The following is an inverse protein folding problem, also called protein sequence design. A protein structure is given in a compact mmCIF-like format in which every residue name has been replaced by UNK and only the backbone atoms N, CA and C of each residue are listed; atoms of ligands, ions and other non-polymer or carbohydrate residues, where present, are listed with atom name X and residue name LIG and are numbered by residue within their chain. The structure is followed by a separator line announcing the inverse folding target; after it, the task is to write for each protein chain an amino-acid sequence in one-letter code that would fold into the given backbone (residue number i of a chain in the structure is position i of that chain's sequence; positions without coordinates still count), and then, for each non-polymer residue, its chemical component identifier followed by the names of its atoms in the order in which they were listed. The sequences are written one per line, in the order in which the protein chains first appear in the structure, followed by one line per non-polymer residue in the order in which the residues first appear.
data_IF_978361242130
#
_entry.id   IF_978361242130
#
_cell.length_a   1.000
_cell.length_b   1.000
_cell.length_c   1.000
_cell.angle_alpha   90.00
_cell.angle_beta   90.00
_cell.angle_gamma   90.00
#
_symmetry.space_group_name_H-M   'P 1'
#
loop_
_entity.id
_entity.type
_entity.pdbx_description
1 polymer ?
#
# COMPACT_ATOMS: atom_id res chain seq x y z
N UNK A 1 1.56 -15.09 -6.79
CA UNK A 1 0.37 -15.33 -6.00
C UNK A 1 -0.34 -14.40 -5.42
N UNK A 2 0.57 -13.02 -5.13
CA UNK A 2 0.59 -11.77 -4.81
C UNK A 2 -0.53 -10.88 -5.52
N UNK A 3 -0.80 -9.83 -5.04
CA UNK A 3 -2.05 -8.72 -5.76
C UNK A 3 -1.82 -8.41 -6.86
N UNK A 4 -0.32 -7.95 -7.08
CA UNK A 4 0.41 -7.20 -8.83
C UNK A 4 0.68 -8.14 -9.14
N UNK A 5 0.44 -9.41 -9.20
CA UNK A 5 0.79 -10.11 -10.65
C UNK A 5 0.45 -11.57 -10.63
N UNK A 6 -1.01 -12.00 -9.33
CA UNK A 6 -0.42 -13.34 -8.77
C UNK A 6 -2.98 -13.48 -8.63
N UNK A 7 -2.42 -14.75 -8.25
CA UNK A 7 -4.10 -15.12 -8.04
C UNK A 7 -4.93 -14.24 -6.63
N UNK A 8 -4.42 -13.38 -5.60
CA UNK A 8 -5.05 -12.69 -4.83
C UNK A 8 -5.63 -11.49 -6.16
N UNK A 9 -4.98 -10.98 -6.85
CA UNK A 9 -5.03 -10.02 -7.70
C UNK A 9 -6.45 -10.25 -8.55
N UNK A 10 -6.01 -11.89 -9.14
CA UNK A 10 -7.62 -11.96 -9.95
C UNK A 10 -8.69 -12.11 -9.50
N UNK A 11 -8.18 -12.70 -7.70
CA UNK A 11 -9.70 -12.93 -7.17
C UNK A 11 -10.41 -11.54 -6.21
N UNK A 12 -9.49 -10.24 -6.35
CA UNK A 12 -9.92 -9.29 -6.22
C UNK A 12 -11.12 -8.48 -7.05
N UNK A 13 -10.19 -8.82 -8.73
CA UNK A 13 -10.72 -8.09 -9.85
C UNK A 13 -12.55 -9.00 -10.07
N UNK A 14 -12.33 -10.41 -10.12
CA UNK A 14 -13.27 -11.25 -10.10
C UNK A 14 -14.09 -11.26 -9.00
N UNK A 15 -13.99 -10.87 -8.13
CA UNK A 15 -14.83 -10.62 -6.48
C UNK A 15 -15.88 -8.86 -6.94
N UNK A 16 -14.96 -7.81 -7.68
CA UNK A 16 -15.51 -6.68 -7.63
C UNK A 16 -16.06 -6.38 -8.97
N UNK A 17 -15.97 -7.62 -9.90
CA UNK A 17 -16.95 -7.46 -10.78
C UNK A 17 -17.80 -8.29 -10.81
N UNK A 18 -18.18 -9.60 -10.06
CA UNK A 18 -19.01 -10.35 -9.72
C UNK A 18 -20.25 -9.00 -8.98
N UNK A 19 -19.39 -8.58 -8.08
CA UNK A 19 -20.36 -7.31 -7.15
C UNK A 19 -21.52 -6.50 -7.58
N UNK A 20 -20.25 -5.92 -8.69
CA UNK A 20 -20.38 -4.21 -9.73
C UNK A 20 -21.72 -4.93 -10.74
N UNK A 21 -21.43 -6.41 -11.61
CA UNK A 21 -22.32 -6.61 -12.79
C UNK A 21 -23.35 -8.12 -12.61
N UNK A 22 -24.70 -7.10 -12.02
CA UNK A 22 -24.97 -8.35 -11.23
C UNK A 22 -25.83 -9.56 -12.86
N UNK A 23 -26.42 -8.55 -13.72
CA UNK A 23 -26.68 -8.98 -15.02
C UNK A 23 -25.95 -9.06 -16.01
N UNK A 24 -24.52 -9.18 -16.20
CA UNK A 24 -23.95 -9.67 -16.67
C UNK A 24 -24.12 -11.36 -17.71
N UNK A 25 -23.99 -11.22 -19.04
CA UNK A 25 -24.85 -12.60 -19.68
C UNK A 25 -23.12 -13.70 -19.48
N UNK A 26 -22.25 -13.55 -18.91
CA UNK A 26 -20.86 -14.07 -18.37
C UNK A 26 -20.84 -14.54 -17.15
N UNK A 27 -21.73 -13.97 -16.38
CA UNK A 27 -21.69 -13.76 -14.58
C UNK A 27 -21.31 -15.85 -14.77
N UNK A 28 -21.70 -16.40 -15.23
CA UNK A 28 -21.75 -17.86 -14.77
C UNK A 28 -20.05 -18.17 -14.61
N UNK A 29 -19.78 -17.99 -15.74
CA UNK A 29 -17.93 -18.41 -16.03
C UNK A 29 -17.24 -17.81 -15.07
N UNK A 30 -17.73 -16.42 -15.31
CA UNK A 30 -16.82 -15.55 -13.85
C UNK A 30 -17.20 -16.36 -12.85
N UNK A 31 -18.36 -16.95 -12.35
CA UNK A 31 -18.55 -17.85 -11.09
C UNK A 31 -17.58 -18.65 -10.73
N UNK A 32 -17.67 -19.42 -11.75
CA UNK A 32 -16.61 -20.79 -12.30
C UNK A 32 -15.37 -20.46 -11.91
N UNK A 33 -14.80 -19.25 -12.85
CA UNK A 33 -13.42 -18.98 -12.33
C UNK A 33 -12.91 -18.07 -11.49
N UNK A 34 -14.06 -17.92 -10.45
CA UNK A 34 -13.78 -16.68 -9.04
C UNK A 34 -13.53 -17.80 -8.11
N UNK A 35 -14.51 -19.38 -8.40
CA UNK A 35 -14.34 -19.91 -7.18
C UNK A 35 -13.29 -20.93 -7.43
N UNK A 36 -12.52 -21.31 -8.46
CA UNK A 36 -11.35 -21.76 -8.90
C UNK A 36 -9.72 -20.84 -8.23
N UNK A 37 -9.79 -20.08 -8.26
CA UNK A 37 -8.99 -18.96 -7.91
C UNK A 37 -8.98 -18.77 -6.64
N UNK A 38 -10.25 -18.56 -5.77
CA UNK A 38 -10.31 -18.69 -4.44
C UNK A 38 -9.62 -19.89 -3.64
N UNK A 39 -10.15 -21.00 -4.54
CA UNK A 39 -9.83 -22.02 -3.98
C UNK A 39 -8.59 -22.62 -3.60
N UNK A 40 -7.54 -21.78 -4.83
CA UNK A 40 -6.24 -21.55 -4.73
C UNK A 40 -5.72 -20.74 -3.55
N UNK A 41 -6.20 -19.89 -3.13
CA UNK A 41 -5.81 -18.75 -2.59
C UNK A 41 -5.87 -19.71 -0.98
N UNK A 42 -7.20 -19.98 -0.79
CA UNK A 42 -7.17 -20.18 0.57
C UNK A 42 -6.10 -22.14 0.79
N UNK A 43 -6.17 -22.28 0.14
CA UNK A 43 -5.19 -23.47 -0.42
C UNK A 43 -3.57 -23.11 0.21
N UNK A 44 -2.96 -21.95 -0.62
CA UNK A 44 -1.84 -21.60 -0.49
C UNK A 44 -1.61 -20.53 1.20
N UNK A 45 -2.84 -20.28 1.57
CA UNK A 45 -2.99 -20.33 2.85
C UNK A 45 -2.62 -20.94 4.14
N UNK A 46 -3.42 -21.85 3.79
CA UNK A 46 -3.23 -23.39 4.65
C UNK A 46 -1.95 -24.32 4.59
N UNK A 47 -1.34 -23.50 3.26
CA UNK A 47 -0.01 -24.61 3.13
C UNK A 47 1.09 -23.27 3.99
N UNK A 48 1.25 -22.15 3.35
CA UNK A 48 1.83 -21.43 4.14
C UNK A 48 1.87 -21.23 5.62
N UNK A 49 0.81 -21.25 6.33
CA UNK A 49 0.17 -21.77 7.63
C UNK A 49 0.91 -22.76 8.25
N UNK A 50 0.56 -24.30 7.21
CA UNK A 50 1.39 -25.49 8.00
C UNK A 50 3.31 -25.31 7.81
N UNK A 51 4.07 -24.62 7.66
CA UNK A 51 5.12 -24.65 7.05
C UNK A 51 5.93 -24.08 8.34
N UNK A 52 6.70 -24.65 8.74
CA UNK A 52 7.85 -24.13 9.84
C UNK A 52 8.35 -23.11 9.78
N UNK A 53 9.33 -22.99 8.64
CA UNK A 53 10.12 -22.00 8.22
C UNK A 53 9.30 -21.46 6.87
N UNK A 54 9.80 -20.11 6.72
CA UNK A 54 8.77 -19.11 5.99
C UNK A 54 10.29 -18.88 5.19
N UNK A 55 9.86 -19.43 3.54
CA UNK A 55 10.43 -19.69 2.42
C UNK A 55 10.88 -18.56 2.65
N UNK A 56 12.14 -18.21 1.67
CA UNK A 56 12.07 -16.89 0.53
C UNK A 56 11.31 -17.18 -0.95
N UNK A 57 11.29 -15.59 -1.36
CA UNK A 57 11.20 -14.51 -0.93
C UNK A 57 10.47 -14.03 0.14
N UNK A 58 11.45 -13.35 1.22
CA UNK A 58 10.60 -12.35 2.51
C UNK A 58 9.78 -11.38 2.04
N UNK A 59 8.52 -11.16 1.70
CA UNK A 59 8.32 -9.97 1.51
C UNK A 59 6.96 -9.59 2.44
N UNK A 60 6.38 -8.65 2.70
CA UNK A 60 5.83 -8.22 3.56
C UNK A 60 4.44 -7.29 2.81
N UNK A 61 4.81 -6.31 2.08
CA UNK A 61 4.35 -5.61 1.11
C UNK A 61 2.34 -6.05 1.22
N UNK A 62 2.03 -4.86 0.76
CA UNK A 62 0.75 -5.30 0.16
C UNK A 62 0.32 -4.97 -1.14
N UNK A 63 1.21 -5.37 -2.47
CA UNK A 63 0.92 -5.30 -3.57
C UNK A 63 1.85 -6.29 -3.97
N UNK A 64 2.94 -6.93 -3.79
CA UNK A 64 3.82 -7.86 -3.88
C UNK A 64 4.74 -8.61 -2.10
N UNK A 65 3.57 -8.92 -1.95
CA UNK A 65 4.16 -9.81 -0.46
C UNK A 65 2.95 -10.23 0.48
N UNK A 66 2.98 -11.19 1.47
CA UNK A 66 2.06 -11.44 2.03
C UNK A 66 0.82 -11.18 2.69
N UNK A 67 1.23 -9.92 3.60
CA UNK A 67 0.10 -8.35 3.33
C UNK A 67 -1.26 -8.30 2.34
N UNK A 68 -0.60 -8.70 1.05
CA UNK A 68 -1.47 -8.40 -0.07
C UNK A 68 -2.75 -9.86 0.06
N UNK A 69 -2.23 -10.86 0.68
CA UNK A 69 -3.37 -12.06 0.83
C UNK A 69 -4.30 -11.42 1.76
N UNK A 70 -3.97 -11.18 2.75
CA UNK A 70 -4.59 -10.34 4.30
C UNK A 70 -5.89 -9.31 3.63
N UNK A 71 -4.75 -8.48 3.20
CA UNK A 71 -6.00 -7.24 2.00
C UNK A 71 -7.03 -7.62 1.25
N UNK A 72 -6.77 -8.84 0.48
CA UNK A 72 -7.91 -9.28 -0.26
C UNK A 72 -9.22 -9.94 0.44
N UNK A 73 -8.64 -11.10 1.69
CA UNK A 73 -9.33 -11.31 2.15
C UNK A 73 -10.47 -10.43 2.91
N UNK A 74 -9.61 -9.50 3.46
CA UNK A 74 -10.73 -8.07 4.11
C UNK A 74 -11.39 -7.60 2.87
N UNK A 75 -10.79 -7.39 1.82
CA UNK A 75 -12.02 -7.05 0.80
C UNK A 75 -12.89 -7.62 0.35
N UNK A 76 -12.82 -9.12 0.17
CA UNK A 76 -13.97 -10.26 0.02
C UNK A 76 -14.73 -9.93 1.46
N UNK A 77 -14.67 -9.69 2.57
CA UNK A 77 -15.18 -9.40 3.48
C UNK A 77 -15.93 -8.39 3.63
N UNK A 78 -15.83 -7.37 3.03
CA UNK A 78 -16.43 -6.07 2.98
C UNK A 78 -17.54 -6.35 1.48
N UNK A 79 -17.24 -6.95 1.00
CA UNK A 79 -18.14 -7.05 -0.57
C UNK A 79 -18.89 -8.19 -0.05
N UNK A 80 -18.64 -9.06 0.83
CA UNK A 80 -19.94 -10.34 1.26
C UNK A 80 -20.12 -10.66 2.85
N UNK A 81 -19.86 -9.85 3.73
CA UNK A 81 -20.16 -9.88 4.60
C UNK A 81 -19.67 -11.78 5.33
N UNK A 82 -18.92 -12.30 4.37
CA UNK A 82 -18.96 -13.42 5.23
C UNK A 82 -17.84 -13.79 6.41
N UNK A 83 -17.98 -13.89 7.24
CA UNK A 83 -17.11 -13.88 8.30
C UNK A 83 -15.99 -14.65 8.32
N UNK A 84 -16.04 -16.05 7.41
CA UNK A 84 -14.84 -16.61 6.97
C UNK A 84 -13.18 -16.01 6.23
N UNK A 85 -13.82 -14.74 5.32
CA UNK A 85 -12.79 -13.72 4.89
C UNK A 85 -11.64 -13.43 6.29
N UNK A 86 -13.34 -12.61 7.28
CA UNK A 86 -11.62 -12.58 8.31
C UNK A 86 -11.13 -13.54 8.85
N UNK A 87 -11.56 -14.61 9.41
CA UNK A 87 -10.88 -15.72 10.15
C UNK A 87 -9.74 -16.31 8.65
N UNK A 88 -10.29 -15.97 7.68
CA UNK A 88 -8.61 -16.39 6.70
C UNK A 88 -7.60 -14.90 6.70
N UNK A 89 -8.22 -14.38 6.65
CA UNK A 89 -7.20 -12.87 6.61
C UNK A 89 -6.52 -12.96 8.29
N UNK A 90 -6.86 -13.35 9.48
CA UNK A 90 -6.64 -13.36 10.86
C UNK A 90 -5.30 -14.52 10.46
N UNK A 91 -6.26 -15.76 9.98
CA UNK A 91 -4.55 -16.87 10.01
C UNK A 91 -3.55 -16.46 9.01
N UNK A 92 -3.93 -16.05 8.01
CA UNK A 92 -2.58 -15.24 6.92
C UNK A 92 -1.78 -14.67 7.74
N UNK A 93 -2.56 -13.40 8.21
CA UNK A 93 -1.58 -12.64 9.09
C UNK A 93 -0.72 -12.88 10.07
N UNK A 94 -0.31 -14.15 10.49
CA UNK A 94 -0.05 -14.85 11.58
C UNK A 94 1.69 -15.05 10.43
N UNK A 95 1.47 -15.36 9.40
CA UNK A 95 2.64 -15.31 8.50
C UNK A 95 3.48 -13.85 8.55
N UNK A 96 2.51 -13.01 8.23
CA UNK A 96 3.07 -11.70 7.99
C UNK A 96 3.54 -11.02 9.42
N UNK A 97 3.17 -11.91 10.65
CA UNK A 97 3.76 -11.29 11.79
C UNK A 97 5.15 -12.18 11.76
N UNK A 98 5.32 -13.27 11.27
CA UNK A 98 6.60 -14.29 11.62
C UNK A 98 7.95 -13.20 10.56
N UNK A 99 7.32 -12.62 9.77
CA UNK A 99 8.00 -12.15 8.74
C UNK A 99 8.44 -10.65 8.79
N UNK A 100 7.72 -9.59 9.67
CA UNK A 100 7.87 -8.34 9.48
C UNK A 100 9.24 -8.44 10.30
N UNK A 101 9.60 -9.03 11.78
CA UNK A 101 11.15 -8.78 11.77
C UNK A 101 12.25 -9.27 11.00
N UNK A 102 12.35 -9.76 9.85
CA UNK A 102 12.82 -10.05 9.26
C UNK A 102 13.08 -9.44 7.67
N UNK A 103 11.63 -9.42 7.32
CA UNK A 103 11.56 -8.57 5.79
C UNK A 103 12.89 -7.11 6.07
N UNK A 104 13.28 -7.38 5.11
CA UNK A 104 14.65 -5.45 5.23
C UNK A 104 13.58 -4.47 4.08
N UNK A 105 12.51 -5.12 2.90
CA UNK A 105 11.77 -3.94 2.25
C UNK A 105 11.03 -3.25 3.37
N UNK A 106 11.53 -1.65 2.88
CA UNK A 106 10.90 -1.06 3.69
C UNK A 106 9.59 -0.72 3.04
N UNK A 107 9.42 -0.66 1.76
CA UNK A 107 8.25 0.58 0.88
C UNK A 107 7.10 -0.58 0.84
N UNK A 108 5.81 0.34 0.17
CA UNK A 108 4.49 0.20 0.08
C UNK A 108 4.12 -1.27 -0.83
N UNK A 109 4.92 -1.58 -1.23
CA UNK A 109 4.63 -2.25 -2.73
C UNK A 109 5.35 -3.37 -1.97
N UNK A 110 6.00 -3.93 -1.51
CA UNK A 110 6.86 -5.18 -1.42
C UNK A 110 7.14 -5.37 0.19
N UNK A 111 7.07 -4.43 0.82
CA UNK A 111 8.09 -4.31 2.16
C UNK A 111 6.94 -3.90 3.78
N UNK A 112 7.40 -3.19 4.16
CA UNK A 112 6.57 -2.79 6.08
C UNK A 112 5.47 -1.97 6.20
N UNK A 113 5.90 -1.04 4.91
CA UNK A 113 5.15 0.28 4.72
C UNK A 113 3.79 -0.59 4.56
N UNK A 114 3.92 -1.20 3.52
CA UNK A 114 2.44 -1.65 2.91
C UNK A 114 1.67 -2.90 3.87
N UNK A 115 2.56 -3.71 4.88
CA UNK A 115 2.00 -4.44 5.89
C UNK A 115 1.10 -3.54 6.78
N UNK A 116 1.95 -2.42 7.03
CA UNK A 116 1.25 -1.50 8.18
C UNK A 116 -0.52 -1.28 7.78
N UNK A 117 -0.55 -1.23 6.79
CA UNK A 117 -1.52 -0.63 6.01
C UNK A 117 -2.81 -2.14 6.00
N UNK A 118 -2.15 -3.27 5.73
CA UNK A 118 -3.23 -4.19 5.76
C UNK A 118 -3.23 -4.79 7.70
N UNK A 119 -2.22 -4.64 8.73
CA UNK A 119 -2.93 -4.50 9.89
C UNK A 119 -3.81 -3.88 10.40
N UNK A 120 -3.83 -2.51 9.93
CA UNK A 120 -4.24 -1.85 10.85
C UNK A 120 -5.71 -1.64 10.03
N UNK A 121 -5.88 -2.05 8.81
CA UNK A 121 -7.33 -2.51 8.32
C UNK A 121 -8.26 -3.65 8.87
N UNK A 122 -6.83 -4.65 9.52
CA UNK A 122 -7.67 -5.67 10.24
C UNK A 122 -8.06 -5.52 11.29
N UNK A 123 -7.21 -4.90 12.39
CA UNK A 123 -7.40 -3.89 13.33
C UNK A 123 -8.76 -3.37 13.78
N UNK A 124 -9.00 -2.74 12.27
CA UNK A 124 -10.30 -2.12 12.41
C UNK A 124 -11.74 -2.53 12.07
N UNK A 125 -11.40 -3.63 11.51
CA UNK A 125 -12.89 -4.75 11.58
C UNK A 125 -12.76 -5.58 12.42
N UNK A 126 -11.84 -6.09 13.05
CA UNK A 126 -11.97 -6.87 14.07
C UNK A 126 -12.02 -6.42 15.51
N UNK A 127 -11.55 -5.07 15.74
CA UNK A 127 -10.53 -4.64 17.30
C UNK A 127 -9.78 -5.24 17.57
N UNK A 128 -8.66 -5.83 17.18
CA UNK A 128 -8.03 -6.87 18.02
C UNK A 128 -6.90 -6.34 18.33
N UNK A 129 -6.34 -5.61 19.26
CA UNK A 129 -5.38 -4.95 19.88
C UNK A 129 -3.72 -5.26 18.99
N UNK A 130 -3.47 -6.48 19.05
CA UNK A 130 -2.52 -7.16 18.63
C UNK A 130 -1.89 -6.52 17.26
N UNK A 131 -2.83 -6.25 16.47
CA UNK A 131 -2.96 -6.35 15.07
C UNK A 131 -2.09 -5.10 15.03
N UNK A 132 -3.16 -4.18 15.88
CA UNK A 132 -2.33 -2.37 16.11
C UNK A 132 -1.07 -2.21 16.63
N UNK A 133 -0.95 -3.35 17.26
CA UNK A 133 0.25 -3.17 18.19
C UNK A 133 1.68 -3.69 16.97
N UNK A 134 1.17 -4.71 16.36
CA UNK A 134 2.13 -5.20 15.15
C UNK A 134 2.81 -3.87 14.35
N UNK A 135 1.73 -3.38 13.68
CA UNK A 135 1.47 -2.36 12.72
C UNK A 135 2.61 -1.24 13.64
N UNK A 136 2.48 -0.61 14.69
CA UNK A 136 2.70 0.44 15.58
C UNK A 136 4.23 -0.22 15.44
N UNK A 137 4.66 -1.60 16.19
CA UNK A 137 6.28 -1.79 16.41
C UNK A 137 6.85 -2.07 15.46
N UNK A 138 6.49 -2.10 13.91
CA UNK A 138 6.61 -2.24 12.71
C UNK A 138 7.00 -0.48 12.35
N UNK A 139 5.97 0.24 12.61
CA UNK A 139 6.23 1.60 12.38
C UNK A 139 8.00 2.02 13.28
N UNK A 140 7.97 2.07 14.40
CA UNK A 140 8.83 2.25 15.35
C UNK A 140 10.22 2.11 14.36
N UNK A 141 10.39 0.59 14.16
CA UNK A 141 11.63 0.06 13.50
C UNK A 141 11.83 0.78 11.56
N UNK A 142 10.62 0.74 11.07
CA UNK A 142 10.51 1.20 10.21
C UNK A 142 10.90 2.98 10.11
N UNK A 143 10.32 3.85 10.49
CA UNK A 143 11.25 5.25 11.17
C UNK A 143 12.52 5.30 11.80
N UNK A 144 13.35 4.06 11.99
CA UNK A 144 14.51 4.57 12.42
C UNK A 144 15.64 4.30 11.32
N UNK A 145 15.04 3.68 10.52
CA UNK A 145 15.44 3.04 9.15
C UNK A 145 15.56 4.17 8.20
N UNK A 146 14.83 5.04 8.17
CA UNK A 146 14.62 6.25 7.46
C UNK A 146 15.62 7.67 7.34
N UNK A 147 15.65 8.62 7.06
CA UNK A 147 16.89 9.75 7.37
C UNK A 147 16.03 11.04 7.09
N UNK A 148 17.00 11.99 7.58
CA UNK A 148 16.38 13.46 7.89
C UNK A 148 17.03 13.76 6.46
N UNK A 149 16.21 14.56 5.48
CA UNK A 149 16.67 15.14 4.33
C UNK A 149 16.97 16.54 4.99
N UNK A 150 17.64 17.08 4.20
CA UNK A 150 17.79 18.56 3.67
C UNK A 150 16.25 19.49 4.27
N UNK A 151 15.34 19.06 3.43
CA UNK A 151 14.08 19.51 3.66
C UNK A 151 12.95 17.55 3.89
N UNK A 152 12.39 17.80 4.73
CA UNK A 152 11.50 16.76 5.57
C UNK A 152 12.13 15.17 5.57
N UNK A 153 11.70 14.28 5.22
CA UNK A 153 12.18 12.70 5.79
C UNK A 153 11.79 11.42 4.64
N UNK A 154 12.62 10.98 4.52
CA UNK A 154 12.46 10.01 3.43
C UNK A 154 13.27 8.41 3.91
N UNK A 155 12.92 7.39 2.63
CA UNK A 155 13.84 6.14 3.00
C UNK A 155 14.31 5.83 1.44
N UNK A 156 15.86 5.65 1.95
CA UNK A 156 16.78 5.41 0.44
C UNK A 156 16.61 3.97 0.29
N UNK A 157 16.10 3.75 -0.95
CA UNK A 157 16.08 2.16 -0.98
C UNK A 157 17.89 2.12 -1.84
N UNK A 158 18.09 0.49 -1.60
CA UNK A 158 19.23 0.33 -1.91
C UNK A 158 19.58 0.35 -3.28
N UNK A 159 21.40 1.26 -3.22
CA UNK A 159 21.32 1.53 -4.98
C UNK A 159 20.70 2.84 -5.35
N UNK A 160 19.95 3.40 -4.62
CA UNK A 160 19.56 4.60 -4.74
C UNK A 160 20.22 5.63 -4.13
N UNK A 161 20.66 7.30 -4.22
CA UNK A 161 21.04 8.08 -4.20
C UNK A 161 20.42 8.99 -2.96
N UNK A 162 19.01 8.78 -3.44
CA UNK A 162 17.93 9.73 -3.15
C UNK A 162 17.03 8.95 -2.38
N UNK A 163 16.28 9.27 -1.32
CA UNK A 163 13.89 8.51 -2.05
C UNK A 163 13.60 8.83 -2.56
N UNK A 164 12.88 8.41 -3.22
CA UNK A 164 12.17 8.33 -4.00
C UNK A 164 10.76 8.83 -3.79
N UNK A 165 10.05 9.76 -4.77
CA UNK A 165 8.43 9.69 -4.87
C UNK A 165 7.87 8.80 -5.42
N UNK A 166 6.35 8.96 -5.27
CA UNK A 166 5.32 7.98 -6.04
C UNK A 166 5.18 7.06 -5.36
N UNK A 167 4.01 5.94 -5.03
CA UNK A 167 3.10 5.02 -4.43
C UNK A 167 3.56 4.07 -4.32
N UNK A 168 4.71 3.43 -5.19
CA UNK A 168 5.32 1.81 -5.00
C UNK A 168 6.31 2.14 -3.63
N UNK A 169 7.70 2.88 -4.19
CA UNK A 169 8.77 2.90 -3.52
C UNK A 169 9.02 4.20 -2.99
N UNK A 170 7.92 5.06 -3.40
CA UNK A 170 8.30 6.24 -2.36
C UNK A 170 7.72 6.93 -1.56
N UNK A 171 8.03 8.36 -1.09
CA UNK A 171 7.20 9.22 0.33
C UNK A 171 5.45 8.72 0.30
N UNK A 172 4.65 9.06 -0.96
CA UNK A 172 3.65 8.25 -0.77
C UNK A 172 3.20 7.41 -0.52
N UNK A 173 3.77 6.12 -0.74
CA UNK A 173 3.53 4.87 -0.10
C UNK A 173 3.56 4.51 1.54
N UNK A 174 4.72 5.35 2.00
CA UNK A 174 4.94 5.17 2.94
C UNK A 174 3.62 6.53 3.91
N UNK A 175 3.25 7.25 3.03
CA UNK A 175 2.48 8.13 3.90
C UNK A 175 0.86 7.46 4.21
N UNK A 176 0.40 6.56 3.10
CA UNK A 176 -0.46 5.40 3.23
C UNK A 176 -0.25 4.67 4.69
N UNK A 177 0.65 4.69 4.94
CA UNK A 177 0.81 3.74 6.14
C UNK A 177 0.29 4.64 7.89
N UNK A 178 1.24 5.59 7.68
CA UNK A 178 1.02 6.81 8.27
C UNK A 178 -0.47 7.44 8.51
N UNK A 179 -1.24 7.63 7.42
CA UNK A 179 -2.66 7.95 7.40
C UNK A 179 -3.46 6.86 7.96
N UNK A 180 -3.44 5.85 7.95
CA UNK A 180 -3.62 4.51 8.21
C UNK A 180 -3.92 4.40 9.93
N UNK A 181 -2.23 4.53 10.02
CA UNK A 181 -2.17 4.85 11.88
C UNK A 181 -2.47 6.02 12.58
N UNK A 182 -2.50 6.96 12.26
CA UNK A 182 -3.26 8.31 12.56
C UNK A 182 -4.81 8.01 12.54
N UNK A 183 -5.53 7.43 11.55
CA UNK A 183 -7.03 7.17 11.70
C UNK A 183 -7.29 6.61 13.01
N UNK A 184 -6.15 5.68 12.93
CA UNK A 184 -7.05 4.63 14.44
C UNK A 184 -6.48 4.54 15.61
N UNK A 185 -5.26 5.78 15.88
CA UNK A 185 -4.80 6.07 16.64
C UNK A 185 -4.65 7.41 17.74
N UNK A 186 -4.77 8.19 16.27
CA UNK A 186 -5.23 9.66 16.67
C UNK A 186 -4.08 9.95 17.34
N UNK A 187 -2.52 9.43 17.21
CA UNK A 187 -1.58 10.02 17.54
C UNK A 187 -0.69 11.17 16.94
N UNK A 188 -0.32 12.62 17.90
CA UNK A 188 -0.56 13.56 16.42
C UNK A 188 0.88 13.50 16.60
N UNK A 189 1.88 12.39 16.78
CA UNK A 189 3.04 12.15 16.36
C UNK A 189 3.14 11.58 14.74
N UNK A 190 2.13 10.77 14.67
CA UNK A 190 1.79 10.50 13.34
C UNK A 190 1.98 11.97 12.13
N UNK A 191 1.18 12.55 12.55
CA UNK A 191 0.27 14.31 12.09
C UNK A 191 1.61 14.86 11.57
N UNK A 192 2.78 14.69 12.46
CA UNK A 192 3.88 15.36 12.90
C UNK A 192 5.10 14.89 11.18
N UNK A 193 4.99 13.09 11.86
CA UNK A 193 5.66 12.70 10.68
C UNK A 193 5.16 12.91 8.81
N UNK A 194 3.88 12.85 8.58
CA UNK A 194 2.95 13.21 7.89
C UNK A 194 3.91 14.27 6.97
N UNK A 195 3.69 15.22 7.49
CA UNK A 195 4.00 16.55 7.08
C UNK A 195 5.45 16.71 6.60
N UNK A 196 6.33 15.89 7.59
CA UNK A 196 7.62 15.58 6.79
C UNK A 196 8.04 14.87 5.68
N UNK A 197 7.28 14.08 5.74
CA UNK A 197 6.88 13.39 4.64
C UNK A 197 6.61 13.71 3.18
N UNK A 198 5.80 14.93 3.26
CA UNK A 198 4.83 15.68 2.54
C UNK A 198 5.81 16.29 1.73
N UNK A 199 6.62 17.69 3.03
CA UNK A 199 7.47 18.63 3.10
C UNK A 199 8.90 18.06 1.78
N UNK A 200 9.32 16.68 1.74
CA UNK A 200 10.13 16.29 1.17
C UNK A 200 9.92 16.18 -0.11
N UNK A 201 8.62 15.10 -0.60
CA UNK A 201 7.94 15.14 -1.69
C UNK A 201 7.35 16.14 -2.48
N UNK A 202 6.96 17.71 -1.95
CA UNK A 202 6.91 18.36 -2.60
C UNK A 202 7.78 18.98 -3.23
N UNK A 203 9.45 19.24 -2.57
CA UNK A 203 10.32 19.69 -3.20
C UNK A 203 10.82 18.68 -4.61
N UNK A 204 10.14 17.63 -4.86
CA UNK A 204 10.36 16.89 -6.36
C UNK A 204 9.57 17.64 -7.11
N UNK A 205 8.67 18.39 -7.03
CA UNK A 205 7.64 18.70 -8.06
C UNK A 205 8.59 19.55 -8.63
N UNK A 206 8.19 19.22 -10.19
CA UNK A 206 9.20 19.92 -11.10
C UNK A 206 8.04 20.92 -11.70
N UNK A 207 8.27 22.15 -11.80
CA UNK A 207 6.92 23.15 -12.69
C UNK A 207 7.64 22.78 -14.16
N UNK A 208 8.46 22.83 -14.31
CA UNK A 208 8.71 22.61 -15.89
C UNK A 208 8.41 21.26 -16.70
N UNK A 209 8.78 20.28 -15.80
CA UNK A 209 8.03 18.91 -16.32
C UNK A 209 6.49 18.51 -16.10
N UNK A 210 6.21 19.70 -15.19
CA UNK A 210 4.56 19.56 -14.51
C UNK A 210 4.26 18.09 -14.02
N UNK A 211 5.54 17.32 -13.32
CA UNK A 211 5.06 16.59 -12.28
C UNK A 211 6.08 16.05 -11.48
N UNK A 212 6.29 14.86 -10.57
CA UNK A 212 7.43 14.63 -9.84
C UNK A 212 8.68 14.22 -10.50
N UNK A 213 9.77 14.62 -9.93
CA UNK A 213 10.84 14.24 -11.05
C UNK A 213 11.20 12.82 -10.26
N UNK A 214 11.44 11.39 -11.18
CA UNK A 214 11.92 10.02 -11.01
C UNK A 214 13.47 10.14 -10.73
N UNK A 215 13.70 10.06 -9.56
CA UNK A 215 15.25 9.75 -8.61
C UNK A 215 15.68 8.52 -9.24
N UNK A 216 15.06 7.34 -9.84
CA UNK A 216 15.62 6.57 -10.54
C UNK A 216 16.48 6.83 -11.37
N UNK A 217 16.12 7.66 -12.27
CA UNK A 217 17.03 8.73 -13.54
C UNK A 217 18.17 9.45 -12.69
N UNK A 218 19.60 9.13 -13.24
CA UNK A 218 20.54 9.69 -12.21
C UNK A 218 20.44 11.11 -12.68
N UNK A 219 19.78 11.65 -13.82
CA UNK A 219 19.88 12.66 -14.13
C UNK A 219 18.75 13.55 -13.77
N UNK A 220 17.75 13.30 -13.43
CA UNK A 220 16.94 13.70 -12.62
C UNK A 220 15.89 14.67 -13.33
N UNK A 221 15.96 14.11 -15.12
CA UNK A 221 15.18 14.88 -16.02
C UNK A 221 14.04 14.26 -16.61
N UNK A 222 13.79 12.74 -16.02
CA UNK A 222 12.82 12.27 -16.38
C UNK A 222 11.78 12.17 -15.14
N UNK A 223 10.32 12.27 -15.90
CA UNK A 223 9.01 11.79 -14.91
C UNK A 223 8.31 10.37 -15.52
N UNK A 224 7.66 10.24 -14.71
CA UNK A 224 6.78 8.86 -14.79
C UNK A 224 5.36 9.17 -14.74
N UNK A 225 4.14 9.04 -15.43
CA UNK A 225 2.56 8.94 -15.18
C UNK A 225 2.04 7.51 -14.53
N UNK A 226 3.05 6.44 -13.88
CA UNK A 226 2.59 5.38 -13.26
C UNK A 226 1.87 5.39 -12.08
N UNK A 227 1.18 4.65 -11.71
CA UNK A 227 0.43 4.57 -10.33
C UNK A 227 1.82 4.17 -9.51
N UNK A 228 2.36 3.84 -9.57
CA UNK A 228 3.69 3.24 -8.93
C UNK A 228 4.96 4.64 -9.21
N UNK A 229 5.12 5.22 -10.21
CA UNK A 229 5.92 6.61 -9.72
C UNK A 229 5.23 7.82 -10.52
N UNK A 230 5.13 9.07 -9.98
CA UNK A 230 4.59 9.90 -10.55
C UNK A 230 2.95 10.76 -10.20
N UNK A 231 2.68 11.67 -10.88
CA UNK A 231 1.60 11.68 -10.56
C UNK A 231 0.04 11.00 -10.24
N UNK A 232 -0.11 9.82 -10.52
CA UNK A 232 -1.23 8.99 -10.48
C UNK A 232 -1.68 8.45 -9.08
N UNK A 233 -0.03 8.06 -8.73
CA UNK A 233 0.47 7.43 -7.27
C UNK A 233 0.05 8.42 -6.12
N UNK A 234 0.65 9.31 -6.49
CA UNK A 234 0.89 10.54 -5.89
C UNK A 234 -1.05 11.32 -5.45
N UNK A 235 -1.48 11.39 -6.14
CA UNK A 235 -2.85 11.73 -6.35
C UNK A 235 -3.70 11.09 -5.07
N UNK A 236 -3.63 9.35 -5.69
CA UNK A 236 -3.97 8.40 -4.26
C UNK A 236 -3.37 8.82 -3.14
N UNK A 237 -2.34 8.94 -2.81
CA UNK A 237 -1.77 9.49 -1.26
C UNK A 237 -2.38 10.65 -0.82
N UNK A 238 -2.48 11.75 -1.83
CA UNK A 238 -3.18 12.86 -1.24
C UNK A 238 -4.57 13.05 -0.89
N UNK A 239 -4.80 12.40 -2.00
CA UNK A 239 -6.54 12.12 -1.63
C UNK A 239 -6.92 11.37 -0.11
N UNK A 240 -6.48 10.22 0.37
CA UNK A 240 -5.85 10.00 1.53
C UNK A 240 -5.86 10.68 2.69
N UNK A 241 -4.64 11.37 2.48
CA UNK A 241 -4.32 12.50 3.42
C UNK A 241 -5.94 13.56 3.49
N UNK A 242 -6.33 14.18 2.69
CA UNK A 242 -7.25 15.07 2.79
C UNK A 242 -8.43 14.14 3.62
N UNK A 243 -8.59 13.29 4.25
CA UNK A 243 -9.76 12.57 4.86
C UNK A 243 -9.29 12.97 6.37
N UNK A 244 -7.74 13.23 6.68
CA UNK A 244 -7.30 13.73 8.04
C UNK A 244 -6.85 15.48 8.14
N UNK A 245 -6.10 15.65 7.01
CA UNK A 245 -6.21 17.14 6.71
C UNK A 245 -7.03 17.85 5.46
N UNK A 246 -8.30 18.32 5.60
CA UNK A 246 -9.07 18.48 4.41
C UNK A 246 -8.72 19.99 4.11
N UNK A 247 -8.34 20.69 5.05
CA UNK A 247 -7.78 22.00 4.89
C UNK A 247 -6.85 22.41 4.90
N UNK A 248 -5.72 21.81 4.43
CA UNK A 248 -4.39 21.52 3.85
C UNK A 248 -4.57 21.97 2.68
N UNK A 249 -3.23 23.20 2.34
CA UNK A 249 -3.62 24.30 1.42
C UNK A 249 -2.19 23.47 0.36
N UNK A 250 -1.09 22.73 0.79
CA UNK A 250 -0.18 22.17 -0.12
C UNK A 250 -1.03 20.94 -0.73
N UNK A 251 -1.61 19.90 0.36
CA UNK A 251 -2.35 18.83 -0.09
C UNK A 251 -3.23 19.65 -1.51
N UNK A 252 -4.39 20.32 -1.23
CA UNK A 252 -5.13 20.82 -2.20
C UNK A 252 -4.15 21.07 -3.41
N UNK A 253 -3.10 21.71 -3.85
CA UNK A 253 -1.90 22.31 -4.35
C UNK A 253 -1.72 20.84 -5.08
N UNK A 254 -1.17 19.74 -4.67
CA UNK A 254 -0.87 18.78 -5.03
C UNK A 254 -1.76 17.93 -5.78
N UNK A 255 -2.96 18.00 -4.91
CA UNK A 255 -4.08 17.34 -5.63
C UNK A 255 -4.32 17.93 -7.12
N UNK A 256 -4.23 19.68 -6.98
CA UNK A 256 -4.59 19.95 -8.52
C UNK A 256 -3.35 19.88 -9.32
N UNK A 257 -1.72 19.58 -9.56
CA UNK A 257 -0.91 19.37 -10.20
C UNK A 257 -1.14 17.92 -10.42
N UNK A 258 -1.40 17.25 -10.07
CA UNK A 258 -1.47 15.67 -10.09
C UNK A 258 -2.48 15.88 -11.50
N UNK A 259 -4.02 16.24 -10.78
CA UNK A 259 -4.90 16.29 -11.66
C UNK A 259 -4.74 17.00 -13.20
N UNK A 260 -3.66 18.52 -12.93
CA UNK A 260 -3.19 18.42 -14.11
C UNK A 260 -2.35 18.05 -15.62
N UNK A 261 -1.41 17.07 -14.51
CA UNK A 261 -0.18 16.08 -15.34
C UNK A 261 -0.87 15.22 -15.77
N UNK A 262 -2.10 14.82 -14.97
CA UNK A 262 -2.75 13.51 -15.76
C UNK A 262 -3.76 13.62 -17.47
N UNK A 263 -3.54 15.09 -17.29
CA UNK A 263 -4.72 15.59 -18.19
C UNK A 263 -3.56 16.42 -19.49
N UNK A 264 -2.82 16.35 -19.14
CA UNK A 264 -2.08 17.55 -20.46
C UNK A 264 -1.33 17.02 -20.85
N UNK A 265 -1.71 16.48 -22.11
CA UNK A 265 -1.26 16.37 -23.47
C UNK A 265 0.17 16.75 -23.80
N UNK A 266 1.41 15.99 -23.75
CA UNK A 266 2.47 16.04 -24.32
C UNK A 266 2.06 16.24 -25.70
N UNK A 267 2.17 17.42 -26.24
CA UNK A 267 2.33 17.74 -27.48
C UNK A 267 3.96 17.34 -28.26
#
# INVERSE_FOLDING_TARGET
MYLYDGIAGIVLFLAKYLDRYQDSSCRQDVEKIYKLAIEKLEKYTDLRCEQNEVPEPLATGLYDGESSIVYVYLILYEITGQEKWIKNAQKHFEIVAKLLPKDENMDYLSGNAGAIVAAMKLYQLTGEIEYCTAAVETEKDLWKKGQRMEVGYGWKLKNLKYPLSGLSHGNSGFLMAYVELYKMTYDQEYLKKIKLLLSYEDILYSEDLKNWIDLRDPDGRKTMRGWCHGAPGILLSRMSIMDILPDDKQIKKDILRAVSTLFHNER
#
